data_IF_423136883299
#
_entry.id   IF_423136883299
#
_cell.length_a   1.000
_cell.length_b   1.000
_cell.length_c   1.000
_cell.angle_alpha   90.00
_cell.angle_beta   90.00
_cell.angle_gamma   90.00
#
_symmetry.space_group_name_H-M   'P 1'
#
loop_
_entity.id
_entity.type
_entity.pdbx_description
1 polymer ?
#
# COMPACT_ATOMS: atom_id res chain seq x y z
N UNK A 1 12.48 11.85 -3.97
CA UNK A 1 13.85 11.28 -3.93
C UNK A 1 13.14 9.91 -4.93
N UNK A 2 13.64 9.89 -6.45
CA UNK A 2 13.64 8.34 -7.13
C UNK A 2 12.45 8.35 -8.18
N UNK A 3 12.10 9.78 -8.80
CA UNK A 3 11.23 9.71 -9.66
C UNK A 3 11.91 10.22 -10.79
N UNK A 4 11.85 8.98 -12.12
CA UNK A 4 12.35 8.81 -13.20
C UNK A 4 12.71 10.24 -13.81
N UNK A 5 12.27 10.82 -14.16
CA UNK A 5 11.62 11.82 -15.24
C UNK A 5 11.72 13.74 -14.26
N UNK A 6 11.57 13.79 -12.92
CA UNK A 6 11.32 15.02 -12.37
C UNK A 6 12.48 14.98 -11.34
N UNK A 7 12.86 16.51 -10.96
CA UNK A 7 13.94 16.41 -9.83
C UNK A 7 13.01 16.73 -8.56
N UNK A 8 13.47 16.57 -7.39
CA UNK A 8 12.77 16.15 -5.90
C UNK A 8 12.72 17.74 -5.50
N UNK A 9 12.07 18.73 -5.25
CA UNK A 9 11.55 19.91 -4.99
C UNK A 9 11.74 20.24 -3.41
N UNK A 10 11.71 19.09 -2.42
CA UNK A 10 11.34 18.95 -1.19
C UNK A 10 12.67 19.15 -0.79
N UNK A 11 12.73 20.22 0.58
CA UNK A 11 13.93 20.00 1.26
C UNK A 11 14.17 19.09 2.84
N UNK A 12 14.95 19.36 3.00
CA UNK A 12 15.64 18.07 4.11
C UNK A 12 14.66 18.02 5.09
N UNK A 13 14.54 19.27 5.47
CA UNK A 13 13.14 19.45 6.53
C UNK A 13 12.11 18.97 6.62
N UNK A 14 11.52 19.11 5.25
CA UNK A 14 10.26 18.67 4.23
C UNK A 14 10.23 17.00 4.78
N UNK A 15 11.13 16.41 3.82
CA UNK A 15 11.41 15.30 4.55
C UNK A 15 11.26 14.40 5.36
N UNK A 16 11.84 15.35 6.70
CA UNK A 16 12.15 14.51 7.76
C UNK A 16 10.82 14.66 8.72
N UNK A 17 10.30 16.00 8.72
CA UNK A 17 8.60 15.96 8.82
C UNK A 17 8.25 14.83 8.07
N UNK A 18 8.51 14.54 7.26
CA UNK A 18 7.11 13.44 6.48
C UNK A 18 7.18 11.99 7.19
N UNK A 19 8.71 12.16 6.87
CA UNK A 19 8.88 10.58 7.53
C UNK A 19 8.71 10.25 9.46
N UNK A 20 8.59 11.60 10.10
CA UNK A 20 8.15 11.73 11.55
C UNK A 20 6.67 11.52 11.40
N UNK A 21 5.76 11.30 10.27
CA UNK A 21 4.34 10.81 10.53
C UNK A 21 3.86 9.89 10.92
N UNK A 22 4.99 8.77 10.72
CA UNK A 22 4.66 7.39 10.44
C UNK A 22 5.13 6.99 12.00
N UNK A 23 4.10 5.87 12.73
CA UNK A 23 4.47 6.16 14.24
C UNK A 23 5.57 4.95 14.43
N UNK A 24 6.68 5.24 15.48
CA UNK A 24 7.24 3.98 15.28
C UNK A 24 6.60 2.31 15.59
N UNK A 25 5.71 2.39 16.44
CA UNK A 25 5.06 0.89 16.81
C UNK A 25 4.92 0.47 15.54
N UNK A 26 4.37 1.09 14.73
CA UNK A 26 4.03 0.39 13.28
C UNK A 26 5.06 0.38 11.86
N UNK A 27 6.19 1.24 12.23
CA UNK A 27 7.26 0.56 11.22
C UNK A 27 8.48 -0.24 12.10
N UNK A 28 8.17 -0.20 13.31
CA UNK A 28 8.83 -1.85 14.29
C UNK A 28 8.17 -3.16 13.62
N UNK A 29 6.97 -3.49 12.76
CA UNK A 29 6.50 -4.32 12.53
C UNK A 29 6.11 -4.58 10.79
N UNK A 30 6.83 -3.76 10.29
CA UNK A 30 7.39 -3.51 8.79
C UNK A 30 8.83 -4.26 8.55
N UNK A 31 8.77 -5.29 7.98
CA UNK A 31 10.25 -6.33 7.72
C UNK A 31 10.88 -5.64 6.55
N UNK A 32 10.46 -5.15 5.19
CA UNK A 32 10.46 -4.95 4.24
C UNK A 32 9.67 -3.62 3.98
N UNK A 33 10.51 -2.39 3.39
CA UNK A 33 10.54 -1.16 2.77
C UNK A 33 11.20 -1.41 1.49
N UNK A 34 10.31 -1.13 0.15
CA UNK A 34 10.75 -1.28 -0.64
C UNK A 34 10.14 0.18 -1.52
N UNK A 35 10.85 1.16 -2.21
CA UNK A 35 10.68 2.12 -2.61
C UNK A 35 10.36 1.79 -4.14
N UNK A 36 8.91 1.92 -4.14
CA UNK A 36 8.16 1.54 -5.79
C UNK A 36 8.31 2.90 -6.74
N UNK A 37 8.94 3.20 -8.18
CA UNK A 37 8.89 4.03 -8.86
C UNK A 37 7.38 4.65 -9.72
N UNK A 38 7.49 5.92 -9.83
CA UNK A 38 6.19 6.33 -10.35
C UNK A 38 5.57 5.11 -11.97
N UNK A 39 4.61 4.80 -11.37
CA UNK A 39 4.11 3.58 -12.56
C UNK A 39 3.15 5.15 -13.82
N UNK A 40 3.03 4.60 -14.78
CA UNK A 40 2.28 5.81 -16.01
C UNK A 40 0.63 4.93 -15.60
N UNK A 41 -0.35 6.08 -15.57
CA UNK A 41 -1.69 6.10 -15.95
C UNK A 41 -1.76 4.38 -16.86
N UNK A 42 -0.82 4.37 -18.26
CA UNK A 42 -1.10 3.37 -19.20
C UNK A 42 -0.53 2.05 -18.89
N UNK A 43 -0.33 1.55 -17.91
CA UNK A 43 0.27 0.23 -17.27
C UNK A 43 -1.05 -0.36 -16.12
N UNK A 44 -1.94 0.34 -15.64
CA UNK A 44 -2.94 -0.07 -15.16
C UNK A 44 -3.66 -0.60 -16.23
N UNK A 45 -4.36 -1.99 -15.63
CA UNK A 45 -5.21 -2.73 -16.75
C UNK A 45 -6.59 -1.15 -16.74
N UNK A 46 -7.10 -1.53 -18.19
CA UNK A 46 -8.40 -1.18 -17.86
C UNK A 46 -9.54 -1.86 -17.54
N UNK A 47 -9.85 -0.74 -16.21
CA UNK A 47 -10.85 -1.41 -14.52
C UNK A 47 -11.51 -2.23 -15.13
N UNK A 48 -11.83 -3.77 -15.14
CA UNK A 48 -12.98 -4.71 -15.12
C UNK A 48 -14.09 -3.76 -14.59
N UNK A 49 -14.81 -3.55 -15.00
CA UNK A 49 -15.85 -2.83 -14.30
C UNK A 49 -16.94 -4.14 -14.79
N UNK A 50 -17.12 -4.72 -13.49
CA UNK A 50 -17.88 -5.73 -13.07
C UNK A 50 -17.68 -6.17 -11.85
N UNK A 51 -19.19 -6.87 -11.25
CA UNK A 51 -19.40 -7.44 -9.85
C UNK A 51 -17.88 -8.19 -9.63
N UNK A 52 -17.50 -8.38 -8.14
CA UNK A 52 -16.86 -9.44 -8.07
C UNK A 52 -17.62 -10.45 -8.04
N UNK A 53 -16.88 -11.66 -8.64
CA UNK A 53 -17.57 -12.94 -9.10
C UNK A 53 -17.57 -14.08 -7.51
N UNK A 54 -18.57 -14.50 -7.23
CA UNK A 54 -18.92 -14.50 -5.87
C UNK A 54 -18.17 -15.68 -5.42
N UNK A 55 -17.32 -16.28 -6.23
CA UNK A 55 -16.53 -17.08 -5.56
C UNK A 55 -15.20 -16.03 -4.48
N UNK A 56 -14.89 -15.02 -5.04
CA UNK A 56 -13.67 -14.12 -4.27
C UNK A 56 -14.48 -13.55 -3.18
N UNK A 57 -15.94 -13.30 -3.41
CA UNK A 57 -16.76 -13.32 -2.34
C UNK A 57 -16.59 -13.85 -0.98
N UNK A 58 -17.01 -14.94 -1.00
CA UNK A 58 -17.09 -16.45 -0.27
C UNK A 58 -15.66 -17.02 0.32
N UNK A 59 -14.42 -16.70 -0.56
CA UNK A 59 -13.34 -16.92 0.13
C UNK A 59 -12.17 -15.31 0.75
N UNK A 60 -13.04 -14.32 0.73
CA UNK A 60 -12.78 -13.32 1.72
C UNK A 60 -13.80 -13.11 3.26
N UNK A 61 -15.14 -13.97 2.74
CA UNK A 61 -15.91 -14.44 3.78
C UNK A 61 -15.41 -15.20 5.00
N UNK A 62 -14.70 -16.54 4.10
CA UNK A 62 -13.99 -17.89 4.76
C UNK A 62 -12.71 -16.81 5.86
N UNK A 63 -11.60 -16.04 4.91
CA UNK A 63 -10.87 -15.83 5.69
C UNK A 63 -10.81 -14.97 6.87
N UNK A 64 -11.85 -13.73 6.76
CA UNK A 64 -12.44 -13.17 8.15
C UNK A 64 -12.88 -13.90 9.31
N UNK A 65 -13.95 -15.27 8.96
CA UNK A 65 -14.17 -16.20 9.99
C UNK A 65 -12.60 -16.10 10.80
N UNK A 66 -11.87 -17.23 10.20
CA UNK A 66 -10.71 -17.68 10.60
C UNK A 66 -10.13 -16.45 11.51
N UNK A 67 -9.61 -15.08 11.15
CA UNK A 67 -9.38 -13.99 11.75
C UNK A 67 -10.23 -13.76 12.75
N UNK A 68 -11.63 -13.75 13.02
CA UNK A 68 -12.27 -13.41 14.18
C UNK A 68 -12.03 -14.86 15.26
N UNK A 69 -11.87 -16.06 15.05
CA UNK A 69 -11.18 -17.19 15.56
C UNK A 69 -10.22 -16.58 16.38
N UNK A 70 -8.80 -16.01 15.53
CA UNK A 70 -7.50 -15.97 16.17
C UNK A 70 -7.59 -14.92 17.17
N UNK A 71 -8.81 -13.92 17.01
CA UNK A 71 -8.85 -12.42 17.63
C UNK A 71 -9.27 -12.79 19.20
N UNK A 72 -10.34 -13.95 19.18
CA UNK A 72 -11.00 -14.56 20.26
C UNK A 72 -10.03 -15.14 21.24
#
# INVERSE_FOLDING_TARGET
>A
MGHPKYECRCSFLQIQRYRSKIPGPLMDRIDIYLGSPPCPTRSFPRQLMGPLPAEILQSVMKARDIQSTRLA
#
